data_IF_093457002669
#
_entry.id   IF_093457002669
#
_cell.length_a   1.000
_cell.length_b   1.000
_cell.length_c   1.000
_cell.angle_alpha   90.00
_cell.angle_beta   90.00
_cell.angle_gamma   90.00
#
_symmetry.space_group_name_H-M   'P 1'
#
loop_
_entity.id
_entity.type
_entity.pdbx_description
1 polymer ?
#
# COMPACT_ATOMS: atom_id res chain seq x y z
N UNK A 1 -27.26 31.11 11.93
CA UNK A 1 -25.74 30.50 11.69
C UNK A 1 -24.73 31.16 11.14
N UNK A 2 -23.90 31.92 11.06
CA UNK A 2 -23.09 32.93 10.19
C UNK A 2 -22.40 32.45 9.19
N UNK A 3 -23.24 33.30 8.30
CA UNK A 3 -21.99 33.00 6.78
C UNK A 3 -20.55 33.11 6.86
N UNK A 4 -20.13 33.80 7.76
CA UNK A 4 -18.69 34.30 8.37
C UNK A 4 -18.02 32.85 8.23
N UNK A 5 -18.73 32.26 9.51
CA UNK A 5 -17.76 31.08 10.03
C UNK A 5 -17.74 29.58 8.47
N UNK A 6 -18.61 29.99 7.88
CA UNK A 6 -18.75 28.44 6.84
C UNK A 6 -17.83 29.50 5.78
N UNK A 7 -17.48 30.07 5.20
CA UNK A 7 -16.63 30.98 4.34
C UNK A 7 -15.10 30.89 4.93
N UNK A 8 -14.56 30.74 6.58
CA UNK A 8 -13.33 30.41 7.14
C UNK A 8 -12.99 29.08 7.15
N UNK A 9 -13.84 28.19 7.42
CA UNK A 9 -13.54 27.01 7.48
C UNK A 9 -13.48 26.08 5.98
N UNK A 10 -14.53 26.59 5.11
CA UNK A 10 -13.40 26.04 3.94
C UNK A 10 -12.00 26.60 3.50
N UNK A 11 -11.44 28.31 3.62
CA UNK A 11 -11.00 28.72 3.14
C UNK A 11 -9.20 27.96 4.07
N UNK A 12 -10.17 27.49 5.59
CA UNK A 12 -8.74 26.61 6.09
C UNK A 12 -8.58 25.40 5.59
N UNK A 13 -9.26 24.70 5.49
CA UNK A 13 -8.67 23.45 4.79
C UNK A 13 -7.94 23.38 3.13
N UNK A 14 -8.66 24.48 2.52
CA UNK A 14 -8.02 24.49 1.04
C UNK A 14 -6.54 24.94 1.92
N UNK A 15 -6.05 25.47 2.38
CA UNK A 15 -4.71 26.01 2.46
C UNK A 15 -3.49 25.40 3.37
N UNK A 16 -4.72 24.40 4.30
CA UNK A 16 -3.66 23.15 4.91
C UNK A 16 -2.99 22.17 3.74
N UNK A 17 -4.61 21.89 2.99
CA UNK A 17 -3.87 20.82 1.70
C UNK A 17 -3.39 21.16 0.73
N UNK A 18 -2.83 22.71 0.33
CA UNK A 18 -2.19 23.24 -0.20
C UNK A 18 -1.01 22.88 0.25
N UNK A 19 -0.64 23.62 1.75
CA UNK A 19 0.40 23.63 2.43
C UNK A 19 1.03 22.01 2.33
N UNK A 20 0.40 21.02 2.38
CA UNK A 20 0.65 19.71 2.97
C UNK A 20 0.99 19.11 1.16
N UNK A 21 0.55 19.69 -0.07
CA UNK A 21 1.43 19.57 -1.30
C UNK A 21 2.28 20.24 -1.86
N UNK A 22 2.55 21.42 -1.32
CA UNK A 22 3.79 22.01 -1.41
C UNK A 22 5.02 21.24 -0.27
N UNK A 23 4.52 20.96 0.70
CA UNK A 23 5.78 20.15 1.21
C UNK A 23 6.09 18.95 0.15
N UNK A 24 5.14 17.90 -0.02
CA UNK A 24 5.28 16.81 -1.11
C UNK A 24 6.03 17.46 -1.90
N UNK A 25 5.77 18.35 -2.75
CA UNK A 25 6.56 18.97 -3.97
C UNK A 25 7.84 19.67 -3.77
N UNK A 26 8.23 19.68 -2.67
CA UNK A 26 9.04 20.45 -1.85
C UNK A 26 10.43 19.06 -1.84
N UNK A 27 9.52 17.77 -1.12
CA UNK A 27 10.29 16.63 -0.76
C UNK A 27 11.04 15.74 -1.48
N UNK A 28 9.85 15.70 -2.95
CA UNK A 28 10.65 15.66 -4.08
C UNK A 28 11.72 15.92 -5.06
N UNK A 29 11.89 17.01 -4.48
CA UNK A 29 13.31 17.83 -5.16
C UNK A 29 14.75 17.56 -4.09
N UNK A 30 14.06 16.70 -2.73
CA UNK A 30 15.04 16.78 -1.82
C UNK A 30 16.02 15.41 -2.38
N UNK A 31 17.50 14.71 -2.08
CA UNK A 31 18.40 14.30 -2.89
C UNK A 31 17.90 13.00 -1.80
N UNK A 32 17.62 11.52 -2.61
CA UNK A 32 17.32 10.23 -1.91
C UNK A 32 17.81 9.85 -0.64
N UNK A 33 18.19 9.47 0.14
CA UNK A 33 19.27 9.80 1.30
C UNK A 33 19.03 8.39 2.04
N UNK A 34 17.98 7.78 2.01
CA UNK A 34 17.48 6.30 2.76
C UNK A 34 18.32 5.11 1.72
N UNK A 35 18.99 4.62 2.43
CA UNK A 35 19.75 3.38 1.78
C UNK A 35 18.73 2.17 1.02
N UNK A 36 17.22 1.75 1.10
CA UNK A 36 16.22 0.69 0.60
C UNK A 36 15.98 1.47 -0.69
N UNK A 37 15.71 2.92 -0.38
CA UNK A 37 15.42 4.04 -1.55
C UNK A 37 16.65 4.32 -2.73
N UNK A 38 17.95 4.60 -2.34
CA UNK A 38 19.06 4.63 -3.07
C UNK A 38 19.32 3.04 -3.71
N UNK A 39 19.06 2.38 -3.34
CA UNK A 39 18.86 0.68 -3.80
C UNK A 39 17.69 0.71 -5.01
N UNK A 40 16.69 0.99 -4.84
CA UNK A 40 15.42 1.16 -5.67
C UNK A 40 15.67 1.84 -6.96
N UNK A 41 16.26 3.21 -6.23
CA UNK A 41 16.56 4.34 -7.60
C UNK A 41 17.43 3.70 -8.42
N UNK A 42 18.39 2.95 -8.25
CA UNK A 42 19.69 2.38 -8.96
C UNK A 42 19.48 1.70 -9.67
N UNK A 43 18.02 0.12 -9.44
CA UNK A 43 17.92 -0.92 -9.60
C UNK A 43 16.55 -0.17 -11.03
N UNK A 44 16.40 0.42 -10.79
CA UNK A 44 15.32 1.49 -11.48
C UNK A 44 16.04 2.16 -12.86
N UNK A 45 17.17 2.38 -11.91
CA UNK A 45 17.79 3.25 -12.96
C UNK A 45 18.69 2.38 -14.19
N UNK A 46 18.92 1.17 -13.67
CA UNK A 46 19.73 -0.21 -14.57
C UNK A 46 18.76 -0.30 -15.75
N UNK A 47 17.22 -0.48 -15.50
CA UNK A 47 16.05 -1.33 -15.97
C UNK A 47 15.69 -0.01 -17.22
N UNK A 48 15.97 1.20 -16.86
CA UNK A 48 16.06 2.36 -17.68
C UNK A 48 17.35 2.15 -18.85
N UNK A 49 18.73 2.12 -18.68
CA UNK A 49 19.40 2.44 -19.34
C UNK A 49 19.32 1.33 -19.89
N UNK A 50 19.11 -0.19 -19.45
CA UNK A 50 19.75 -1.68 -20.30
C UNK A 50 18.35 -1.95 -21.19
N UNK A 51 17.14 -1.48 -20.82
CA UNK A 51 15.71 -1.60 -21.42
C UNK A 51 15.47 -2.75 -21.29
N UNK A 52 15.83 -3.19 -20.01
CA UNK A 52 15.48 -5.15 -19.35
C UNK A 52 14.41 -4.42 -18.78
N UNK A 53 13.16 -4.86 -19.03
CA UNK A 53 11.61 -4.62 -18.05
C UNK A 53 11.43 -6.17 -17.40
N UNK A 54 12.28 -7.18 -17.64
CA UNK A 54 11.75 -8.11 -17.25
C UNK A 54 12.55 -8.55 -15.67
N UNK A 55 13.93 -8.55 -15.77
CA UNK A 55 14.99 -8.71 -15.16
C UNK A 55 15.42 -7.32 -14.21
N UNK A 56 15.83 -7.77 -13.08
CA UNK A 56 16.48 -6.70 -11.69
C UNK A 56 17.78 -7.12 -11.52
N UNK A 57 18.18 -5.98 -11.78
CA UNK A 57 19.86 -5.52 -11.69
C UNK A 57 20.16 -4.92 -10.75
N UNK A 58 21.41 -4.87 -9.92
CA UNK A 58 21.52 -4.14 -8.68
C UNK A 58 23.08 -4.42 -8.84
N UNK A 59 23.50 -3.22 -9.59
CA UNK A 59 25.63 -3.36 -10.19
C UNK A 59 25.56 -4.25 -11.09
N UNK A 60 25.03 -4.49 -12.05
CA UNK A 60 24.80 -5.57 -13.00
C UNK A 60 24.47 -7.47 -12.03
N UNK A 61 24.46 -6.83 -10.85
CA UNK A 61 23.89 -8.43 -10.49
C UNK A 61 22.35 -8.62 -10.11
N UNK A 62 22.49 -10.20 -10.40
CA UNK A 62 20.65 -10.67 -10.13
C UNK A 62 20.33 -9.85 -8.25
N UNK A 63 18.83 -9.59 -8.82
CA UNK A 63 18.37 -8.98 -7.38
C UNK A 63 17.27 -9.60 -7.39
N UNK A 64 17.09 -9.95 -6.30
CA UNK A 64 15.65 -10.98 -5.94
C UNK A 64 15.63 -10.71 -4.36
N UNK A 65 14.36 -9.16 -3.86
CA UNK A 65 13.61 -8.75 -3.07
C UNK A 65 12.71 -8.25 -3.07
N UNK A 66 12.39 -7.64 -3.80
CA UNK A 66 11.11 -6.80 -3.83
C UNK A 66 10.02 -6.94 -5.54
N UNK A 67 9.50 -7.16 -5.22
CA UNK A 67 8.29 -7.74 -6.80
C UNK A 67 8.97 -5.71 -7.77
N UNK A 68 8.48 -5.79 -9.05
CA UNK A 68 8.61 -5.11 -10.13
C UNK A 68 7.80 -3.91 -9.98
N UNK A 69 6.81 -3.86 -9.85
CA UNK A 69 5.92 -2.74 -9.87
C UNK A 69 6.86 -1.25 -9.79
N UNK A 70 7.06 -0.88 -8.32
CA UNK A 70 7.59 0.55 -8.02
C UNK A 70 8.96 0.64 -9.05
N UNK A 71 9.46 -0.88 -9.74
CA UNK A 71 10.91 -0.40 -10.64
C UNK A 71 10.00 -0.02 -11.82
N UNK A 72 9.24 -0.72 -12.20
CA UNK A 72 8.38 -0.38 -13.56
C UNK A 72 7.92 1.16 -13.23
N UNK A 73 7.15 1.48 -13.01
CA UNK A 73 6.73 3.31 -12.18
C UNK A 73 7.79 3.88 -12.21
N UNK A 74 9.18 3.76 -11.30
CA UNK A 74 10.44 4.79 -11.58
C UNK A 74 10.85 4.51 -13.16
N UNK A 75 11.17 3.38 -13.64
CA UNK A 75 11.63 3.76 -15.25
C UNK A 75 10.87 3.88 -15.83
N UNK A 76 9.82 4.41 -16.21
CA UNK A 76 8.44 5.11 -16.82
C UNK A 76 8.95 6.67 -16.50
N UNK A 77 9.14 6.83 -15.28
CA UNK A 77 9.28 8.10 -14.77
C UNK A 77 11.12 8.70 -15.40
N UNK A 78 11.90 7.96 -15.62
CA UNK A 78 13.11 8.26 -15.66
C UNK A 78 12.97 8.36 -17.19
N UNK A 79 11.91 7.64 -17.91
CA UNK A 79 11.87 8.03 -19.53
C UNK A 79 11.20 9.63 -19.55
N UNK A 80 10.26 9.88 -18.84
CA UNK A 80 9.56 11.14 -19.13
C UNK A 80 10.64 12.20 -18.27
N UNK A 81 11.24 12.39 -17.46
CA UNK A 81 11.95 12.90 -17.29
C UNK A 81 13.29 12.81 -17.17
N UNK A 82 14.05 12.10 -17.19
CA UNK A 82 15.42 11.74 -17.13
C UNK A 82 15.70 11.26 -15.69
N UNK A 83 16.61 10.25 -15.32
CA UNK A 83 16.94 9.54 -13.84
C UNK A 83 17.66 11.22 -13.00
N UNK A 84 16.91 11.09 -11.81
CA UNK A 84 16.96 11.92 -10.75
C UNK A 84 15.86 12.07 -9.75
N UNK A 85 16.21 12.67 -8.55
CA UNK A 85 15.63 12.48 -7.32
C UNK A 85 14.13 12.88 -7.57
N UNK A 86 13.92 13.92 -8.28
CA UNK A 86 12.70 13.87 -8.63
C UNK A 86 11.76 13.11 -9.14
N UNK A 87 12.38 12.43 -10.44
CA UNK A 87 11.89 11.57 -11.25
C UNK A 87 11.58 9.77 -10.30
N UNK A 88 12.15 9.73 -9.56
CA UNK A 88 12.30 8.35 -8.73
C UNK A 88 11.26 8.34 -7.91
N UNK A 89 10.77 9.70 -7.40
CA UNK A 89 9.83 9.96 -6.09
C UNK A 89 8.62 10.36 -7.20
N UNK A 90 8.40 11.20 -8.09
CA UNK A 90 7.15 11.31 -8.45
C UNK A 90 5.76 10.25 -8.56
N UNK A 91 6.63 9.20 -9.17
CA UNK A 91 5.37 8.12 -8.89
C UNK A 91 4.62 7.83 -7.91
N UNK A 92 5.68 7.56 -6.54
CA UNK A 92 5.01 7.54 -5.93
C UNK A 92 4.18 8.20 -5.04
N UNK A 93 4.29 9.31 -5.16
CA UNK A 93 3.89 10.49 -4.72
C UNK A 93 2.43 10.87 -5.30
N UNK A 94 2.36 10.35 -6.73
CA UNK A 94 0.97 10.00 -7.35
C UNK A 94 0.16 9.16 -6.77
N UNK A 95 1.07 7.98 -6.74
CA UNK A 95 -0.10 6.84 -5.54
C UNK A 95 0.01 7.26 -4.72
N UNK A 96 0.43 8.02 -4.04
CA UNK A 96 -0.26 8.47 -2.62
C UNK A 96 -1.61 9.47 -3.01
N UNK A 97 -1.22 10.45 -3.29
CA UNK A 97 -1.93 11.36 -4.11
C UNK A 97 -3.39 10.63 -4.17
N UNK A 98 -2.98 9.56 -4.99
CA UNK A 98 -4.68 8.73 -5.40
C UNK A 98 -5.11 8.00 -4.30
N UNK A 99 -4.57 7.74 -2.98
CA UNK A 99 -4.78 7.44 -1.80
C UNK A 99 -5.49 8.66 -1.49
N UNK A 100 -4.94 9.48 -1.41
CA UNK A 100 -6.01 10.87 -0.33
C UNK A 100 -7.04 11.06 -1.28
N UNK A 101 -7.26 10.47 -2.81
CA UNK A 101 -8.63 11.44 -3.64
C UNK A 101 -9.22 10.14 -2.56
N UNK A 102 -8.97 8.47 -3.09
CA UNK A 102 -10.01 7.65 -2.48
C UNK A 102 -10.12 7.61 -0.81
N UNK A 103 -9.41 8.02 -0.45
CA UNK A 103 -9.53 8.21 1.29
C UNK A 103 -11.46 9.51 1.09
N UNK A 104 -10.97 10.25 0.73
CA UNK A 104 -11.88 11.59 0.38
C UNK A 104 -13.55 10.69 -0.07
N UNK A 105 -12.88 9.52 -1.36
CA UNK A 105 -14.71 9.08 -1.95
C UNK A 105 -15.00 8.28 -0.89
N UNK A 106 -13.82 7.73 -0.43
CA UNK A 106 -14.45 6.11 1.12
C UNK A 106 -15.15 6.91 2.28
N UNK A 107 -14.81 7.96 2.59
CA UNK A 107 -15.60 8.64 3.76
C UNK A 107 -16.77 9.37 3.10
N UNK A 108 -16.68 9.90 1.57
CA UNK A 108 -17.51 10.67 1.71
C UNK A 108 -19.00 9.55 1.19
N UNK A 109 -18.39 8.18 0.84
CA UNK A 109 -19.55 7.17 0.84
C UNK A 109 -20.06 6.79 1.93
N UNK A 110 -19.43 6.45 3.30
CA UNK A 110 -19.46 5.56 4.03
C UNK A 110 -19.96 6.52 5.58
N UNK A 111 -19.21 7.51 5.04
CA UNK A 111 -19.47 8.79 6.41
C UNK A 111 -20.10 9.98 5.73
N UNK A 112 -19.52 11.06 5.98
CA UNK A 112 -19.70 12.33 5.27
C UNK A 112 -18.92 13.06 4.47
N UNK A 113 -19.14 13.96 3.52
CA UNK A 113 -18.20 14.64 2.64
C UNK A 113 -17.34 15.65 3.77
N UNK A 114 -17.31 16.07 4.81
CA UNK A 114 -16.84 16.61 6.18
C UNK A 114 -15.88 15.86 6.66
N UNK A 115 -15.85 14.38 6.88
CA UNK A 115 -15.31 13.36 7.46
C UNK A 115 -14.15 12.89 6.16
N UNK A 116 -14.68 13.33 5.01
CA UNK A 116 -13.72 12.80 3.73
C UNK A 116 -12.46 14.23 4.00
N UNK A 117 -12.64 15.50 3.70
CA UNK A 117 -11.94 16.36 4.67
C UNK A 117 -10.90 16.57 5.52
N UNK A 118 -10.90 16.16 6.64
CA UNK A 118 -10.44 15.70 7.97
C UNK A 118 -9.50 14.66 7.81
N UNK A 119 -9.98 13.74 7.06
CA UNK A 119 -9.54 12.10 6.88
C UNK A 119 -8.31 12.38 5.95
N UNK A 120 -8.27 12.99 4.92
CA UNK A 120 -7.11 13.52 4.16
C UNK A 120 -6.17 14.13 4.69
N UNK A 121 -6.51 14.98 5.57
CA UNK A 121 -5.35 15.94 6.26
C UNK A 121 -5.04 15.41 7.23
N UNK A 122 -5.13 14.52 7.82
CA UNK A 122 -4.44 13.64 8.67
C UNK A 122 -3.92 12.39 8.37
N UNK A 123 -3.88 12.25 7.56
CA UNK A 123 -3.66 11.30 6.36
C UNK A 123 -2.03 12.14 5.96
N UNK A 124 -2.44 13.09 5.36
CA UNK A 124 -1.53 14.01 4.53
C UNK A 124 -0.23 14.44 5.58
N UNK A 125 -0.70 14.65 6.94
CA UNK A 125 -0.19 15.67 7.69
C UNK A 125 0.39 14.78 8.34
N UNK A 126 0.54 13.36 8.48
CA UNK A 126 0.97 12.26 9.43
C UNK A 126 2.72 12.12 8.81
N UNK A 127 3.12 12.60 10.16
CA UNK A 127 4.77 12.17 9.94
C UNK A 127 5.49 11.52 8.80
N UNK A 128 4.84 9.61 9.60
CA UNK A 128 5.22 9.04 8.30
C UNK A 128 5.51 8.90 6.88
N UNK A 129 3.76 9.36 6.67
CA UNK A 129 3.65 9.81 5.16
C UNK A 129 4.05 10.75 4.53
N UNK A 130 4.42 12.01 5.59
CA UNK A 130 5.64 12.69 5.10
C UNK A 130 7.01 12.60 4.80
N UNK A 131 7.49 11.81 5.75
CA UNK A 131 9.02 11.05 5.45
C UNK A 131 8.64 10.25 4.62
N UNK A 132 7.78 9.52 4.07
CA UNK A 132 7.81 8.40 3.42
C UNK A 132 7.61 8.42 1.61
N UNK A 133 7.30 10.10 1.64
CA UNK A 133 6.62 10.88 0.37
C UNK A 133 8.10 11.13 -0.08
N UNK A 134 8.93 12.06 1.02
CA UNK A 134 10.14 12.59 0.88
C UNK A 134 11.39 11.65 0.82
N UNK A 135 11.37 10.28 1.26
CA UNK A 135 12.18 9.70 0.76
C UNK A 135 11.93 8.03 0.66
N UNK A 136 11.78 7.94 -0.61
CA UNK A 136 10.39 6.85 -0.99
C UNK A 136 11.25 5.53 -0.63
N UNK A 137 10.23 4.92 -0.36
CA UNK A 137 10.64 3.40 -0.55
C UNK A 137 9.32 3.26 -1.31
N UNK A 138 8.48 2.10 -0.68
CA UNK A 138 7.26 1.06 -1.28
C UNK A 138 5.90 1.85 -0.42
N UNK A 139 5.88 2.23 0.74
CA UNK A 139 5.34 3.19 1.36
C UNK A 139 3.92 3.47 0.96
N UNK A 140 4.49 4.79 0.10
CA UNK A 140 3.14 5.60 -0.55
C UNK A 140 2.33 5.05 -1.66
N UNK A 141 2.90 4.06 -2.29
CA UNK A 141 2.22 3.15 -3.40
C UNK A 141 1.40 2.05 -2.37
N UNK A 142 1.41 1.53 -1.30
CA UNK A 142 0.98 0.55 -0.60
C UNK A 142 0.40 1.32 0.30
N UNK A 143 0.26 2.22 0.58
CA UNK A 143 -0.93 3.58 1.40
C UNK A 143 -1.97 4.26 0.50
N UNK A 144 -1.56 4.34 -0.75
CA UNK A 144 -2.09 4.74 -1.62
C UNK A 144 -3.28 3.41 -2.26
N UNK A 145 -2.63 1.93 -2.43
CA UNK A 145 -3.45 1.35 -3.06
C UNK A 145 -4.36 0.28 -2.20
N UNK A 146 -3.42 0.35 -0.83
CA UNK A 146 -4.65 -0.33 0.27
C UNK A 146 -6.11 0.44 0.04
N UNK A 147 -5.95 1.85 0.15
CA UNK A 147 -7.34 2.15 0.29
C UNK A 147 -8.28 2.37 -0.82
N UNK A 148 -7.48 2.27 -2.07
CA UNK A 148 -8.34 2.29 -4.12
C UNK A 148 -8.88 0.81 -3.79
N UNK A 149 -7.98 -0.38 -3.24
CA UNK A 149 -8.76 -1.64 -3.30
C UNK A 149 -9.68 -1.97 -1.98
N UNK A 150 -9.57 -1.59 -0.97
CA UNK A 150 -10.62 -1.31 -0.03
C UNK A 150 -11.70 -0.34 -0.53
N UNK A 151 -11.95 0.70 -1.11
CA UNK A 151 -12.84 1.19 -1.55
C UNK A 151 -13.36 0.52 -2.56
N UNK A 152 -13.02 0.20 -3.85
CA UNK A 152 -13.41 -0.59 -4.82
C UNK A 152 -14.20 -1.94 -4.69
N UNK A 153 -13.55 -2.76 -3.66
CA UNK A 153 -14.02 -4.15 -3.06
C UNK A 153 -15.49 -3.69 -2.30
N UNK A 154 -15.16 -2.76 -1.21
CA UNK A 154 -16.56 -2.15 -0.44
C UNK A 154 -17.55 -1.73 -1.25
N UNK A 155 -17.66 -1.00 -2.17
CA UNK A 155 -18.57 -0.07 -2.85
C UNK A 155 -19.00 -1.50 -3.91
N UNK A 156 -18.12 -2.57 -4.45
CA UNK A 156 -18.49 -3.49 -5.26
C UNK A 156 -19.70 -4.61 -4.74
N UNK A 157 -19.79 -4.53 -3.18
CA UNK A 157 -20.50 -5.06 -2.13
C UNK A 157 -21.97 -4.81 -2.33
N UNK A 158 -21.83 -3.42 -2.42
CA UNK A 158 -23.35 -2.63 -2.66
C UNK A 158 -24.05 -2.24 -4.30
N UNK A 159 -23.39 -1.92 -4.85
CA UNK A 159 -23.68 -1.35 -6.10
C UNK A 159 -23.41 -2.78 -7.30
N UNK A 160 -22.44 -3.74 -7.13
CA UNK A 160 -22.14 -5.09 -7.79
C UNK A 160 -22.19 -4.68 -9.20
N UNK A 161 -21.44 -3.58 -9.32
CA UNK A 161 -20.57 -3.24 -10.85
C UNK A 161 -19.09 -3.81 -10.90
N UNK A 162 -19.09 -4.67 -12.17
CA UNK A 162 -18.24 -5.40 -12.69
C UNK A 162 -16.83 -4.41 -12.86
N UNK A 163 -17.02 -3.22 -13.21
CA UNK A 163 -16.13 -2.29 -13.14
C UNK A 163 -15.16 -2.29 -11.86
N UNK A 164 -16.08 -2.43 -10.81
CA UNK A 164 -15.45 -2.06 -9.04
C UNK A 164 -14.49 -3.44 -9.23
N UNK A 165 -15.22 -4.73 -9.29
CA UNK A 165 -14.44 -5.72 -9.21
C UNK A 165 -13.50 -5.41 -9.83
N UNK A 166 -13.26 -5.34 -10.76
CA UNK A 166 -12.22 -5.11 -12.06
C UNK A 166 -10.71 -4.54 -11.14
N UNK A 167 -11.44 -2.82 -11.16
CA UNK A 167 -10.53 -2.36 -10.77
C UNK A 167 -9.89 -2.26 -9.03
N UNK A 168 -11.01 -2.68 -8.05
CA UNK A 168 -10.36 -3.63 -6.93
C UNK A 168 -9.11 -4.73 -6.93
N UNK A 169 -9.29 -5.31 -7.73
CA UNK A 169 -8.44 -6.59 -8.37
C UNK A 169 -7.26 -6.06 -8.46
N UNK A 170 -7.20 -4.80 -9.58
CA UNK A 170 -6.07 -4.41 -10.16
C UNK A 170 -5.15 -3.55 -8.97
N UNK A 171 -5.75 -2.66 -8.16
CA UNK A 171 -5.48 -2.41 -6.79
C UNK A 171 -4.88 -3.28 -6.05
N UNK A 172 -5.02 -4.46 -5.89
CA UNK A 172 -4.47 -5.57 -5.13
C UNK A 172 -3.37 -6.56 -5.92
N UNK A 173 -3.61 -6.21 -6.85
CA UNK A 173 -2.14 -6.85 -7.76
C UNK A 173 -1.42 -6.47 -8.09
N UNK A 174 -1.30 -5.21 -8.03
CA UNK A 174 -0.33 -4.16 -7.98
C UNK A 174 0.41 -3.85 -7.10
N UNK A 175 -0.98 -3.88 -5.43
CA UNK A 175 -0.01 -4.50 -3.85
C UNK A 175 1.26 -5.46 -4.23
N UNK A 176 0.39 -6.55 -4.60
CA UNK A 176 1.26 -8.09 -4.82
C UNK A 176 2.43 -7.52 -5.28
N UNK A 177 2.29 -6.59 -6.35
CA UNK A 177 3.60 -6.51 -7.02
C UNK A 177 4.61 -5.32 -6.86
N UNK A 178 3.92 -4.79 -5.48
CA UNK A 178 5.08 -3.53 -4.88
C UNK A 178 5.93 -4.13 -3.51
N UNK A 179 4.84 -5.37 -3.11
CA UNK A 179 5.69 -5.92 -1.65
C UNK A 179 5.34 -7.01 -1.11
N UNK A 180 4.49 -7.86 -1.78
CA UNK A 180 3.89 -9.02 -2.05
C UNK A 180 3.07 -9.43 -1.28
N UNK A 181 3.10 -10.90 -0.66
CA UNK A 181 1.00 -11.54 -0.14
C UNK A 181 0.63 -10.36 1.00
N UNK A 182 1.57 -10.02 2.19
CA UNK A 182 1.44 -9.26 3.09
C UNK A 182 0.81 -8.07 2.64
N UNK A 183 0.70 -7.65 1.45
CA UNK A 183 0.67 -6.05 1.21
C UNK A 183 -1.33 -5.96 1.11
N UNK A 184 -1.95 -7.25 0.61
CA UNK A 184 -3.25 -7.38 0.73
C UNK A 184 -4.11 -7.59 1.99
N UNK A 185 -3.27 -7.95 2.87
CA UNK A 185 -4.00 -8.28 4.41
C UNK A 185 -5.12 -7.09 4.91
N UNK A 186 -4.75 -5.56 5.01
CA UNK A 186 -5.58 -5.29 5.39
C UNK A 186 -7.14 -4.89 4.56
N UNK A 187 -7.00 -5.04 3.05
CA UNK A 187 -7.89 -4.95 2.43
C UNK A 187 -8.93 -6.62 2.33
N UNK A 188 -8.15 -7.49 2.37
CA UNK A 188 -9.01 -9.04 2.90
C UNK A 188 -9.55 -9.03 3.90
N UNK A 189 -8.76 -8.45 5.13
CA UNK A 189 -9.36 -8.81 6.38
C UNK A 189 -10.52 -7.65 6.89
N UNK A 190 -10.37 -6.90 6.42
CA UNK A 190 -11.00 -5.45 6.44
C UNK A 190 -12.12 -5.92 6.16
N UNK A 191 -12.40 -6.80 4.80
CA UNK A 191 -13.69 -6.96 4.04
C UNK A 191 -14.26 -8.57 4.52
N UNK A 192 -13.33 -9.41 4.49
CA UNK A 192 -13.57 -10.70 5.36
C UNK A 192 -14.22 -10.81 6.73
N UNK A 193 -13.51 -9.72 7.70
CA UNK A 193 -14.00 -9.84 9.13
C UNK A 193 -15.44 -8.86 9.02
N UNK A 194 -15.58 -8.06 8.40
CA UNK A 194 -16.99 -7.14 8.51
C UNK A 194 -17.65 -7.97 7.96
N UNK A 195 -17.70 -8.56 6.98
CA UNK A 195 -18.54 -9.62 6.50
C UNK A 195 -19.56 -10.78 7.48
N UNK A 196 -17.91 -11.51 8.24
CA UNK A 196 -17.94 -12.39 9.31
C UNK A 196 -18.88 -11.57 10.90
N UNK A 197 -18.47 -10.53 10.93
CA UNK A 197 -19.08 -9.56 12.09
C UNK A 197 -20.98 -9.55 12.03
N UNK A 198 -21.13 -9.07 10.26
CA UNK A 198 -22.19 -8.77 9.77
C UNK A 198 -23.07 -10.17 9.93
N UNK A 199 -22.17 -11.56 9.66
CA UNK A 199 -23.02 -12.55 9.81
C UNK A 199 -23.94 -12.53 8.18
N UNK A 200 -22.81 -12.10 7.19
CA UNK A 200 -23.90 -12.28 5.81
C UNK A 200 -22.45 -13.52 4.68
N UNK A 201 -23.26 -14.63 5.61
CA UNK A 201 -22.63 -15.59 5.09
C UNK A 201 -22.47 -15.87 3.34
N UNK A 202 -23.82 -15.85 2.71
CA UNK A 202 -24.28 -15.48 1.38
C UNK A 202 -23.01 -14.77 0.62
N UNK A 203 -22.39 -13.36 1.48
CA UNK A 203 -21.42 -13.08 0.38
C UNK A 203 -20.06 -13.51 1.20
N UNK A 204 -19.81 -13.74 1.97
CA UNK A 204 -18.65 -14.41 2.05
C UNK A 204 -18.39 -15.92 1.20
N UNK A 205 -19.63 -16.61 1.20
CA UNK A 205 -19.33 -17.54 -0.26
C UNK A 205 -19.50 -17.48 -1.33
N UNK A 206 -19.56 -15.75 -1.57
CA UNK A 206 -20.13 -15.86 -3.09
C UNK A 206 -18.98 -16.16 -4.06
N UNK A 207 -19.10 -16.34 -5.25
CA UNK A 207 -18.17 -16.50 -6.37
C UNK A 207 -17.56 -15.66 -6.59
N UNK A 208 -17.53 -14.72 -6.21
CA UNK A 208 -16.80 -13.38 -6.70
C UNK A 208 -15.69 -13.15 -5.80
N UNK A 209 -15.50 -13.77 -5.01
CA UNK A 209 -13.96 -14.09 -4.65
C UNK A 209 -12.93 -14.53 -5.27
N UNK A 210 -13.47 -15.90 -6.06
CA UNK A 210 -12.84 -16.28 -7.21
C UNK A 210 -12.61 -15.61 -8.02
N UNK A 211 -13.32 -14.67 -8.36
CA UNK A 211 -13.08 -13.74 -9.45
C UNK A 211 -12.26 -12.50 -9.27
N UNK A 212 -12.21 -12.10 -7.70
CA UNK A 212 -11.32 -10.78 -7.20
C UNK A 212 -9.82 -11.55 -7.66
N UNK A 213 -9.86 -13.42 -6.94
CA UNK A 213 -8.59 -13.98 -6.82
C UNK A 213 -8.28 -14.11 -8.72
N UNK A 214 -8.98 -14.68 -9.55
CA UNK A 214 -8.27 -14.98 -10.55
C UNK A 214 -8.14 -13.35 -11.12
N UNK A 215 -9.20 -12.42 -11.07
CA UNK A 215 -8.60 -11.34 -11.99
C UNK A 215 -7.10 -10.84 -11.02
N UNK A 216 -7.05 -10.85 -10.25
CA UNK A 216 -5.66 -10.73 -9.31
C UNK A 216 -4.85 -11.13 -10.01
N UNK A 217 -4.77 -12.49 -10.14
CA UNK A 217 -3.85 -13.59 -10.66
C UNK A 217 -3.37 -13.18 -11.76
N UNK A 218 -4.66 -12.91 -12.99
CA UNK A 218 -4.11 -12.40 -14.49
C UNK A 218 -2.96 -11.52 -14.46
N UNK A 219 -3.49 -10.24 -13.54
CA UNK A 219 -2.57 -8.77 -13.34
C UNK A 219 -1.05 -8.87 -12.98
N UNK A 220 -0.99 -9.99 -11.76
CA UNK A 220 0.33 -10.36 -11.43
C UNK A 220 0.85 -11.41 -12.33
N UNK A 221 0.31 -11.59 -13.13
CA UNK A 221 1.17 -12.53 -14.24
C UNK A 221 2.54 -11.99 -15.03
N UNK A 222 2.93 -10.57 -15.31
CA UNK A 222 3.72 -9.89 -15.96
C UNK A 222 5.30 -10.29 -14.95
N UNK A 223 4.58 -9.67 -13.87
CA UNK A 223 5.89 -9.57 -12.45
C UNK A 223 6.41 -10.70 -12.64
N UNK A 224 5.26 -12.00 -12.47
CA UNK A 224 5.74 -13.65 -11.99
C UNK A 224 6.14 -14.24 -13.40
N UNK A 225 6.43 -13.87 -14.18
CA UNK A 225 7.33 -14.27 -15.96
C UNK A 225 8.35 -12.93 -15.69
N UNK A 226 8.74 -12.13 -15.05
CA UNK A 226 9.78 -11.98 -15.13
C UNK A 226 10.58 -12.35 -14.02
N UNK A 227 10.29 -12.63 -12.84
CA UNK A 227 10.96 -14.31 -12.13
C UNK A 227 10.89 -15.29 -13.01
N UNK A 228 10.05 -16.07 -13.36
CA UNK A 228 10.23 -16.80 -14.14
C UNK A 228 11.45 -16.78 -14.88
N UNK A 229 11.51 -15.73 -15.85
CA UNK A 229 12.96 -15.95 -16.88
C UNK A 229 14.14 -15.81 -16.39
N UNK A 230 13.91 -14.62 -15.00
CA UNK A 230 15.10 -14.82 -14.67
C UNK A 230 15.88 -15.39 -13.74
N UNK A 231 15.20 -16.20 -12.70
CA UNK A 231 15.62 -17.13 -12.01
C UNK A 231 14.93 -18.78 -11.98
N UNK A 232 13.84 -18.92 -12.85
CA UNK A 232 13.52 -20.47 -12.54
C UNK A 232 14.23 -21.36 -13.88
N UNK A 233 13.95 -20.40 -15.06
CA UNK A 233 14.40 -20.59 -16.37
C UNK A 233 16.00 -20.45 -16.15
N UNK A 234 16.65 -20.20 -14.87
CA UNK A 234 18.26 -20.05 -15.03
C UNK A 234 18.48 -21.09 -13.89
N UNK A 235 18.35 -22.20 -13.77
CA UNK A 235 18.62 -22.68 -12.65
C UNK A 235 20.28 -23.16 -11.78
N UNK A 236 20.93 -22.76 -12.99
CA UNK A 236 22.61 -22.40 -12.77
C UNK A 236 23.10 -21.36 -11.89
N UNK A 237 22.16 -20.16 -11.71
CA UNK A 237 22.44 -18.89 -10.85
C UNK A 237 22.39 -19.00 -9.61
N UNK A 238 23.69 -18.32 -8.79
CA UNK A 238 23.73 -18.18 -7.63
C UNK A 238 22.91 -17.19 -6.88
N UNK A 239 22.28 -17.47 -6.45
CA UNK A 239 21.45 -16.25 -5.72
C UNK A 239 21.68 -16.43 -4.13
N UNK A 240 21.70 -15.56 -3.20
CA UNK A 240 22.40 -15.59 -1.42
C UNK A 240 22.97 -17.51 -1.28
N UNK A 241 24.01 -17.79 -2.30
CA UNK A 241 24.68 -18.31 -2.16
C UNK A 241 24.18 -19.68 -2.59
N UNK A 242 22.87 -19.90 -3.15
CA UNK A 242 21.98 -20.81 -3.38
C UNK A 242 22.33 -21.10 -4.66
N UNK A 243 22.44 -22.13 -5.55
CA UNK A 243 21.81 -22.54 -6.74
C UNK A 243 19.92 -23.05 -6.60
N UNK A 244 19.77 -23.08 -7.72
CA UNK A 244 18.36 -23.65 -8.44
C UNK A 244 17.48 -22.48 -7.08
N UNK A 245 17.55 -21.83 -6.95
CA UNK A 245 16.51 -20.42 -6.60
C UNK A 245 15.43 -20.58 -7.56
N UNK A 246 14.06 -20.97 -6.99
CA UNK A 246 13.25 -20.04 -7.61
C UNK A 246 12.36 -18.81 -7.22
N UNK A 247 11.99 -18.15 -8.26
CA UNK A 247 11.44 -16.48 -8.15
C UNK A 247 10.37 -16.29 -7.97
N UNK A 248 9.34 -17.35 -8.86
CA UNK A 248 7.91 -17.69 -8.01
C UNK A 248 7.85 -18.14 -6.67
N UNK A 249 8.68 -19.32 -6.32
CA UNK A 249 8.53 -19.76 -4.78
C UNK A 249 8.32 -18.26 -3.70
N UNK A 250 10.40 -17.93 -4.28
CA UNK A 250 10.55 -16.59 -3.61
C UNK A 250 9.55 -16.06 -3.01
N UNK A 251 8.41 -15.49 -4.49
CA UNK A 251 7.75 -14.04 -4.37
C UNK A 251 6.63 -14.83 -3.56
N UNK A 252 5.96 -16.23 -3.34
CA UNK A 252 4.62 -16.66 -2.82
C UNK A 252 5.32 -16.66 -1.68
N UNK A 253 6.10 -17.50 -1.58
CA UNK A 253 6.79 -17.90 0.10
C UNK A 253 7.58 -17.72 0.44
N UNK A 254 9.17 -17.59 0.14
CA UNK A 254 10.28 -17.43 0.92
C UNK A 254 10.65 -15.86 1.24
N UNK A 255 9.65 -15.23 0.36
CA UNK A 255 9.54 -13.45 0.72
C UNK A 255 8.82 -13.04 1.51
N UNK A 256 7.90 -14.02 2.20
CA UNK A 256 6.61 -13.25 3.25
C UNK A 256 6.91 -14.53 4.09
N UNK A 257 5.93 -15.69 3.91
CA UNK A 257 6.28 -16.81 5.24
C UNK A 257 7.36 -16.97 5.73
N UNK A 258 8.51 -17.55 4.66
CA UNK A 258 10.16 -18.03 5.28
C UNK A 258 10.53 -16.38 5.85
N UNK A 259 10.17 -15.44 5.96
CA UNK A 259 10.95 -13.97 6.63
C UNK A 259 10.11 -13.90 7.62
N UNK A 260 8.75 -14.32 7.56
CA UNK A 260 8.08 -14.38 8.90
C UNK A 260 8.60 -15.19 9.76
N UNK A 261 8.39 -16.77 9.06
CA UNK A 261 9.27 -17.70 10.44
C UNK A 261 10.64 -17.94 10.42
N UNK A 262 11.20 -17.25 9.95
CA UNK A 262 13.08 -17.33 9.77
C UNK A 262 13.06 -18.13 8.92
N UNK A 263 12.72 -19.07 8.46
CA UNK A 263 13.34 -20.06 7.34
C UNK A 263 13.83 -19.83 5.83
N UNK A 264 13.52 -18.68 5.59
CA UNK A 264 13.96 -18.03 4.28
C UNK A 264 15.17 -17.27 4.16
N UNK A 265 15.84 -17.30 3.19
CA UNK A 265 17.27 -16.51 3.06
C UNK A 265 17.42 -14.79 3.70
N UNK A 266 15.86 -14.60 3.69
CA UNK A 266 16.09 -12.89 4.51
C UNK A 266 15.24 -13.22 5.78
N UNK A 267 16.28 -12.98 6.60
CA UNK A 267 15.32 -13.25 8.05
C UNK A 267 14.74 -11.72 8.52
N UNK A 268 13.80 -11.92 9.42
CA UNK A 268 12.99 -10.42 10.04
C UNK A 268 13.56 -10.73 11.31
N UNK A 269 14.15 -9.23 11.92
CA UNK A 269 14.09 -9.45 13.20
C UNK A 269 13.20 -8.64 13.81
N UNK A 270 11.79 -9.22 14.87
CA UNK A 270 10.82 -8.59 15.21
C UNK A 270 10.85 -8.46 16.46
N UNK A 271 10.46 -7.45 17.05
CA UNK A 271 10.03 -6.82 18.37
C UNK A 271 8.54 -6.90 18.71
N UNK A 272 7.69 -7.76 19.04
CA UNK A 272 5.87 -7.85 18.87
C UNK A 272 5.82 -6.36 19.67
N UNK A 273 6.29 -5.23 20.32
CA UNK A 273 6.09 -4.17 20.76
C UNK A 273 6.31 -2.81 19.54
N UNK A 274 7.07 -3.60 18.67
CA UNK A 274 7.66 -2.60 17.74
C UNK A 274 6.64 -1.76 17.67
N UNK A 275 5.84 -2.47 16.66
CA UNK A 275 4.56 -1.18 15.95
C UNK A 275 3.94 -0.59 17.13
N UNK A 276 3.59 -0.85 18.44
CA UNK A 276 2.83 -0.27 19.27
C UNK A 276 3.69 1.11 19.79
N UNK A 277 4.84 1.18 20.03
CA UNK A 277 5.41 2.35 20.64
C UNK A 277 5.37 3.20 18.67
N UNK A 278 6.03 2.69 17.80
CA UNK A 278 5.95 3.18 16.33
C UNK A 278 4.88 3.76 15.86
N UNK A 279 3.87 3.37 16.48
CA UNK A 279 2.92 4.11 15.89
C UNK A 279 2.57 5.33 16.33
N UNK A 280 2.71 5.59 17.95
CA UNK A 280 2.77 6.95 18.65
C UNK A 280 3.41 8.31 17.87
N UNK A 281 5.20 7.92 17.34
CA UNK A 281 5.92 8.92 16.30
C UNK A 281 5.36 8.53 14.94
N UNK A 282 5.61 7.79 14.30
CA UNK A 282 5.24 7.69 12.85
C UNK A 282 3.82 8.25 12.78
N UNK A 283 2.42 8.22 13.68
CA UNK A 283 1.26 9.09 13.31
C UNK A 283 1.19 10.20 14.02
N UNK A 284 2.29 11.16 14.33
CA UNK A 284 2.09 12.41 15.09
C UNK A 284 1.84 13.34 14.07
N UNK A 285 0.90 14.21 14.30
CA UNK A 285 0.99 14.72 15.65
C UNK A 285 -0.86 13.86 15.84
N UNK A 286 -1.28 12.69 14.83
CA UNK A 286 -2.65 12.21 15.16
C UNK A 286 -2.71 11.05 16.45
N UNK A 287 -1.50 10.38 16.39
CA UNK A 287 -1.55 9.54 17.03
C UNK A 287 -2.56 9.07 18.22
N UNK A 288 -2.52 10.20 18.91
CA UNK A 288 -3.48 10.11 20.48
C UNK A 288 -5.21 9.97 19.90
N UNK A 289 -5.30 10.45 18.69
CA UNK A 289 -6.92 10.63 18.23
C UNK A 289 -6.82 9.29 17.44
N UNK A 290 -5.85 8.50 16.90
CA UNK A 290 -5.95 7.19 16.37
C UNK A 290 -6.32 6.33 17.79
N UNK A 291 -5.66 6.42 18.47
CA UNK A 291 -5.93 5.26 19.34
C UNK A 291 -7.30 5.54 20.10
N UNK A 292 -7.82 6.82 20.72
CA UNK A 292 -9.16 7.22 20.80
C UNK A 292 -10.10 6.52 20.07
N UNK A 293 -9.85 6.25 18.58
CA UNK A 293 -11.04 6.48 17.74
C UNK A 293 -11.09 5.14 17.77
N UNK A 294 -9.82 3.96 17.94
CA UNK A 294 -9.54 2.89 17.81
C UNK A 294 -10.48 2.66 18.94
N UNK A 295 -10.33 2.61 20.13
CA UNK A 295 -10.93 2.71 21.32
C UNK A 295 -12.45 2.87 21.66
N UNK A 296 -13.12 3.89 20.99
CA UNK A 296 -14.34 3.86 20.94
C UNK A 296 -14.78 3.27 19.48
N UNK A 297 -14.61 2.86 18.46
CA UNK A 297 -15.22 1.84 17.34
C UNK A 297 -14.97 1.02 17.82
N UNK A 298 -14.03 0.08 18.38
CA UNK A 298 -13.89 -1.46 19.09
C UNK A 298 -15.35 -1.49 19.97
N UNK A 299 -15.23 -0.50 21.12
CA UNK A 299 -16.90 -0.15 21.98
C UNK A 299 -18.02 -0.66 21.27
N UNK A 300 -18.18 0.25 19.81
CA UNK A 300 -19.11 0.96 19.28
C UNK A 300 -19.38 -0.91 18.71
N UNK A 301 -18.61 -1.73 18.22
CA UNK A 301 -18.68 -2.79 17.81
C UNK A 301 -18.97 -3.81 18.48
N UNK A 302 -18.27 -3.96 19.99
CA UNK A 302 -18.95 -4.80 20.75
C UNK A 302 -20.10 -4.67 21.53
N UNK A 303 -20.70 -3.35 21.27
CA UNK A 303 -22.25 -2.92 21.49
C UNK A 303 -22.94 -3.07 20.44
N UNK A 304 -22.98 -3.59 19.25
CA UNK A 304 -23.77 -3.79 18.03
C UNK A 304 -24.13 -2.54 17.85
N UNK A 305 -23.58 -1.45 18.46
CA UNK A 305 -24.00 0.22 18.05
C UNK A 305 -24.33 0.84 16.33
N UNK A 306 -22.61 0.30 16.13
CA UNK A 306 -22.04 0.98 14.70
C UNK A 306 -23.28 0.61 13.54
N UNK A 307 -23.74 2.10 13.14
CA UNK A 307 -24.34 1.86 11.94
C UNK A 307 -23.35 2.26 10.79
N UNK A 308 -22.04 2.72 11.12
CA UNK A 308 -20.78 2.79 10.40
C UNK A 308 -20.22 1.75 10.08
N UNK A 309 -19.37 1.46 8.34
CA UNK A 309 -18.78 0.38 7.72
C UNK A 309 -17.61 -0.24 9.25
N UNK A 310 -17.38 -1.09 9.11
CA UNK A 310 -16.33 -2.01 9.89
C UNK A 310 -14.96 -2.56 9.29
N UNK A 311 -15.09 -1.81 8.25
CA UNK A 311 -13.72 -2.55 6.98
C UNK A 311 -12.70 -1.72 7.01
N UNK A 312 -12.35 -0.53 7.64
CA UNK A 312 -11.44 0.27 8.54
C UNK A 312 -10.88 -0.63 9.24
N UNK A 313 -11.50 -0.56 9.91
CA UNK A 313 -11.32 -1.30 11.38
C UNK A 313 -10.98 -2.73 12.01
N UNK A 314 -11.15 -3.12 10.89
CA UNK A 314 -10.92 -4.60 10.65
C UNK A 314 -10.18 -4.85 10.01
N UNK A 315 -9.47 -4.33 9.05
CA UNK A 315 -8.48 -3.98 7.83
C UNK A 315 -7.08 -3.88 9.30
N UNK A 316 -7.00 -2.91 10.02
CA UNK A 316 -5.93 -2.28 11.00
C UNK A 316 -5.98 -3.32 11.76
N UNK A 317 -7.00 -3.73 12.51
CA UNK A 317 -6.24 -4.20 13.85
C UNK A 317 -5.99 -5.62 13.17
N UNK A 318 -6.54 -6.75 12.17
CA UNK A 318 -5.71 -7.91 12.05
C UNK A 318 -4.78 -7.66 11.44
N UNK A 319 -4.04 -6.60 10.41
CA UNK A 319 -2.61 -6.37 10.07
C UNK A 319 -1.95 -5.96 11.42
N UNK A 320 -2.33 -5.47 12.20
CA UNK A 320 -1.83 -4.86 13.57
C UNK A 320 -1.58 -6.21 14.16
N UNK A 321 -2.39 -7.36 14.51
CA UNK A 321 -2.12 -8.53 15.37
C UNK A 321 -1.17 -9.22 14.65
N UNK A 322 -1.48 -9.71 13.27
CA UNK A 322 -0.45 -10.17 12.30
C UNK A 322 0.96 -9.67 12.42
N UNK A 323 1.72 -8.61 12.57
CA UNK A 323 2.68 -7.72 13.03
C UNK A 323 3.23 -7.72 14.27
N UNK A 324 1.88 -7.74 15.08
CA UNK A 324 2.47 -7.69 16.94
C UNK A 324 2.96 -8.53 17.24
N UNK A 325 2.59 -10.07 17.13
CA UNK A 325 2.45 -11.34 17.03
C UNK A 325 2.43 -12.20 15.74
#
# INVERSE_FOLDING_TARGET
MNLVSLTSGKFLWRYSFLFAMLVYVVGMMVTVMEIDGAVYAEISREMYENGNWLELFLKGQDWLDKPHFQFWATAVSFHIFGPGSFAYKFPAVLFMLLGLYYVFLFCRRFYTEKHGYIAVLLLATAQHIITSNSDVRAEPYLTGLTIVSLYYLAVYLEDRRFSQLLLGSLAMAVLLQTKGLFSIIPTASGIGLALLYDKKWKEILHWQWLAVAGLTFIFILPGLYGYYVQFDAQPHKEIFGLTNVSGIKFFFWDSQWGRFTNTGPIKGAGDPTFFLHTMLWAYMPWAFLAYFALYTKARSLLKRDSKIESYTFFGFIFLFIVFCF
#
